data_IF_715813297232
#
_entry.id   IF_715813297232
#
_cell.length_a   1.000
_cell.length_b   1.000
_cell.length_c   1.000
_cell.angle_alpha   90.00
_cell.angle_beta   90.00
_cell.angle_gamma   90.00
#
_symmetry.space_group_name_H-M   'P 1'
#
loop_
_entity.id
_entity.type
_entity.pdbx_description
1 polymer ?
#
# COMPACT_ATOMS: atom_id res chain seq x y z
N UNK A 1 -73.42 57.05 28.64
CA UNK A 1 -73.28 55.59 28.45
C UNK A 1 -71.91 55.73 28.00
N UNK A 2 -71.22 54.06 28.61
CA UNK A 2 -69.78 53.48 27.94
C UNK A 2 -69.71 53.96 26.68
N UNK A 3 -70.32 54.07 25.81
CA UNK A 3 -70.57 53.89 24.26
C UNK A 3 -70.01 55.45 24.15
N UNK A 4 -70.23 56.52 24.91
CA UNK A 4 -69.95 57.44 24.44
C UNK A 4 -68.55 57.92 25.20
N UNK A 5 -68.03 57.66 25.74
CA UNK A 5 -66.50 57.84 26.50
C UNK A 5 -65.81 56.97 25.86
N UNK A 6 -66.02 55.36 24.89
CA UNK A 6 -65.23 54.56 24.05
C UNK A 6 -64.98 55.37 22.61
N UNK A 7 -66.50 56.38 22.37
CA UNK A 7 -66.12 56.59 20.48
C UNK A 7 -65.71 58.47 20.67
N UNK A 8 -66.07 58.91 21.86
CA UNK A 8 -65.77 60.57 21.97
C UNK A 8 -64.12 60.66 22.57
N UNK A 9 -64.06 59.54 23.66
CA UNK A 9 -62.58 60.02 24.17
C UNK A 9 -61.77 59.00 23.83
N UNK A 10 -61.96 57.66 24.34
CA UNK A 10 -61.08 57.15 23.53
C UNK A 10 -59.94 56.51 22.49
N UNK A 11 -61.10 56.90 21.25
CA UNK A 11 -60.38 56.57 19.82
C UNK A 11 -60.03 58.13 19.67
N UNK A 12 -60.39 59.46 19.66
CA UNK A 12 -59.25 60.34 19.28
C UNK A 12 -58.17 60.46 20.17
N UNK A 13 -58.06 60.08 21.61
CA UNK A 13 -56.67 60.26 22.03
C UNK A 13 -55.69 58.91 21.40
N UNK A 14 -56.08 57.78 21.56
CA UNK A 14 -55.59 57.12 21.00
C UNK A 14 -54.96 57.15 19.22
N UNK A 15 -55.93 57.33 18.38
CA UNK A 15 -55.38 58.08 16.75
C UNK A 15 -54.80 59.22 16.91
N UNK A 16 -54.61 60.19 17.56
CA UNK A 16 -53.45 61.48 17.90
C UNK A 16 -52.14 60.83 18.11
N UNK A 17 -52.26 59.65 19.22
CA UNK A 17 -50.87 59.28 19.71
C UNK A 17 -50.48 58.73 18.39
N UNK A 18 -50.95 57.92 17.45
CA UNK A 18 -50.42 57.35 16.50
C UNK A 18 -50.00 58.09 15.19
N UNK A 19 -50.96 58.97 15.20
CA UNK A 19 -51.02 60.52 14.33
C UNK A 19 -49.14 60.87 14.20
N UNK A 20 -49.03 61.04 15.70
CA UNK A 20 -47.84 62.21 15.70
C UNK A 20 -46.93 61.45 15.99
N UNK A 21 -47.14 59.88 15.76
CA UNK A 21 -46.07 58.77 16.16
C UNK A 21 -45.80 58.19 14.53
N UNK A 22 -46.75 58.56 13.86
CA UNK A 22 -46.37 58.26 12.13
C UNK A 22 -46.09 59.25 11.49
N UNK A 23 -45.94 60.97 12.17
CA UNK A 23 -45.38 61.85 11.34
C UNK A 23 -43.50 61.81 12.57
N UNK A 24 -43.58 61.20 13.40
CA UNK A 24 -41.97 61.31 14.00
C UNK A 24 -41.07 60.13 13.43
N UNK A 25 -41.94 58.64 12.97
CA UNK A 25 -41.05 57.45 13.05
C UNK A 25 -41.40 56.96 11.35
N UNK A 26 -40.94 56.50 11.12
CA UNK A 26 -40.77 55.51 9.75
C UNK A 26 -41.90 54.10 9.59
N UNK A 27 -42.32 53.49 9.18
CA UNK A 27 -42.95 52.53 9.15
C UNK A 27 -41.95 51.10 9.62
N UNK A 28 -40.50 51.32 9.03
CA UNK A 28 -39.73 50.31 9.62
C UNK A 28 -39.61 50.42 11.25
N UNK A 29 -38.83 51.32 11.27
CA UNK A 29 -38.76 51.61 13.15
C UNK A 29 -39.99 51.20 13.66
N UNK A 30 -40.96 51.24 13.44
CA UNK A 30 -42.25 50.81 13.90
C UNK A 30 -42.13 49.55 13.99
N UNK A 31 -42.15 48.55 12.54
CA UNK A 31 -41.79 47.29 12.49
C UNK A 31 -40.54 46.93 13.79
N UNK A 32 -39.79 47.40 13.63
CA UNK A 32 -38.49 47.01 14.09
C UNK A 32 -38.40 47.40 16.10
N UNK A 33 -38.52 47.94 16.02
CA UNK A 33 -38.94 48.83 17.90
C UNK A 33 -40.47 48.71 18.31
N UNK A 34 -41.23 47.72 17.83
CA UNK A 34 -42.60 47.58 18.19
C UNK A 34 -42.98 47.52 19.77
N UNK A 35 -41.77 46.84 20.37
CA UNK A 35 -42.39 46.83 21.69
C UNK A 35 -41.57 47.83 22.07
N UNK A 36 -41.13 48.73 22.20
CA UNK A 36 -40.55 49.65 22.49
C UNK A 36 -41.80 51.16 22.30
N UNK A 37 -42.23 50.61 21.59
CA UNK A 37 -43.64 51.47 20.41
C UNK A 37 -45.02 51.82 21.48
N UNK A 38 -45.00 50.46 21.76
CA UNK A 38 -46.32 49.69 23.06
C UNK A 38 -45.91 50.16 24.12
N UNK A 39 -45.05 49.91 24.77
CA UNK A 39 -44.62 50.99 26.18
C UNK A 39 -44.87 52.32 26.08
N UNK A 40 -44.35 52.82 25.14
CA UNK A 40 -44.73 54.19 25.05
C UNK A 40 -46.19 54.46 24.99
N UNK A 41 -46.95 54.17 23.78
CA UNK A 41 -48.38 53.95 23.37
C UNK A 41 -49.37 54.23 25.03
N UNK A 42 -48.96 52.86 25.74
CA UNK A 42 -49.23 52.52 26.74
C UNK A 42 -49.20 53.88 27.73
N UNK A 43 -48.14 54.28 28.27
CA UNK A 43 -47.83 55.21 28.54
C UNK A 43 -48.46 56.92 28.66
N UNK A 44 -48.67 56.90 27.49
CA UNK A 44 -49.20 58.34 26.77
C UNK A 44 -50.24 57.74 27.15
N UNK A 45 -51.45 56.86 26.42
CA UNK A 45 -52.54 56.32 26.52
C UNK A 45 -53.22 56.47 28.16
N UNK A 46 -52.83 55.72 28.34
CA UNK A 46 -52.77 55.35 30.36
C UNK A 46 -52.99 57.01 30.84
N UNK A 47 -51.71 58.18 30.65
CA UNK A 47 -51.76 58.95 31.36
C UNK A 47 -52.79 59.68 31.17
N UNK A 48 -53.14 60.11 29.46
CA UNK A 48 -54.82 60.52 29.06
C UNK A 48 -55.54 59.80 29.73
N UNK A 49 -55.97 58.64 29.92
CA UNK A 49 -57.40 57.98 30.35
C UNK A 49 -57.59 58.16 31.95
N UNK A 50 -56.61 58.23 32.74
CA UNK A 50 -56.36 59.01 33.96
C UNK A 50 -57.33 60.43 34.38
N UNK A 51 -57.26 60.84 33.79
CA UNK A 51 -58.15 62.43 33.30
C UNK A 51 -59.44 62.27 33.16
N UNK A 52 -60.00 60.79 32.66
CA UNK A 52 -61.42 60.70 32.84
C UNK A 52 -61.60 59.94 33.65
N UNK A 53 -61.50 59.16 34.47
CA UNK A 53 -61.05 58.28 35.82
C UNK A 53 -61.21 57.16 35.23
N UNK A 54 -60.25 56.52 34.10
CA UNK A 54 -60.98 55.13 33.64
C UNK A 54 -58.86 54.85 33.61
N UNK A 55 -59.17 53.39 34.28
CA UNK A 55 -57.86 52.76 34.31
C UNK A 55 -57.99 51.49 33.26
N UNK A 56 -56.35 52.08 32.50
CA UNK A 56 -56.01 51.12 31.59
C UNK A 56 -55.18 50.08 31.77
N UNK A 57 -55.71 49.02 31.28
CA UNK A 57 -55.29 47.61 31.97
C UNK A 57 -53.91 47.44 31.03
N UNK A 58 -53.95 47.49 29.75
CA UNK A 58 -52.80 47.36 28.64
C UNK A 58 -53.13 47.86 27.14
N UNK A 59 -52.37 48.38 26.90
CA UNK A 59 -52.38 49.26 25.31
C UNK A 59 -51.56 48.72 24.12
N UNK A 60 -52.40 47.32 23.55
CA UNK A 60 -51.64 46.45 22.50
C UNK A 60 -51.48 46.93 21.12
N UNK A 61 -50.41 46.97 20.34
CA UNK A 61 -50.12 47.09 19.02
C UNK A 61 -50.57 46.24 18.61
N UNK A 62 -51.86 46.04 17.55
CA UNK A 62 -52.49 44.75 16.53
C UNK A 62 -51.72 44.67 15.46
N UNK A 63 -52.18 44.41 14.15
CA UNK A 63 -51.42 44.02 13.27
C UNK A 63 -50.71 45.69 12.66
N UNK A 64 -49.44 45.69 11.63
CA UNK A 64 -49.20 46.69 11.60
C UNK A 64 -49.14 46.17 9.80
N UNK A 65 -50.31 47.22 9.13
CA UNK A 65 -50.29 46.71 7.58
C UNK A 65 -48.67 47.56 6.48
N UNK A 66 -47.68 47.39 6.21
CA UNK A 66 -47.36 48.52 5.62
C UNK A 66 -47.15 48.18 4.12
N UNK A 67 -46.86 48.94 3.27
CA UNK A 67 -47.30 48.41 1.82
C UNK A 67 -46.14 47.13 1.27
N UNK A 68 -46.61 46.73 0.78
CA UNK A 68 -45.78 45.33 0.24
C UNK A 68 -44.48 45.56 -0.66
N UNK A 69 -44.40 46.51 -1.30
CA UNK A 69 -43.27 47.82 -2.00
C UNK A 69 -42.06 47.70 -1.10
N UNK A 70 -42.36 47.74 -0.10
CA UNK A 70 -41.20 47.94 1.03
C UNK A 70 -40.75 46.92 2.25
N UNK A 71 -41.27 45.81 1.83
CA UNK A 71 -41.62 44.55 2.07
C UNK A 71 -40.38 44.02 1.24
N UNK A 72 -40.44 44.05 0.06
CA UNK A 72 -39.56 43.61 -0.81
C UNK A 72 -37.95 43.92 -0.65
N UNK A 73 -37.77 45.02 -0.73
CA UNK A 73 -36.84 45.69 -0.36
C UNK A 73 -35.76 45.64 0.72
N UNK A 74 -36.51 45.49 2.31
CA UNK A 74 -35.91 44.92 3.45
C UNK A 74 -35.50 43.51 2.97
N UNK A 75 -36.31 42.55 2.64
CA UNK A 75 -36.23 41.08 2.04
C UNK A 75 -35.25 41.03 1.38
N UNK A 76 -34.99 41.78 0.15
CA UNK A 76 -33.86 41.72 -0.81
C UNK A 76 -32.43 42.31 -0.19
N UNK A 77 -32.70 43.27 0.34
CA UNK A 77 -31.37 43.59 1.56
C UNK A 77 -30.87 42.81 2.25
N UNK A 78 -31.80 42.06 3.19
CA UNK A 78 -31.52 40.93 3.95
C UNK A 78 -30.91 39.81 3.45
N UNK A 79 -31.71 39.17 2.13
CA UNK A 79 -31.05 37.77 2.04
C UNK A 79 -29.98 38.35 0.95
N UNK A 80 -29.45 39.42 0.75
CA UNK A 80 -28.30 40.12 0.23
C UNK A 80 -26.95 40.10 1.54
N UNK A 81 -27.67 40.23 2.60
CA UNK A 81 -26.39 40.39 3.66
C UNK A 81 -26.26 38.83 4.11
N UNK A 82 -27.14 38.13 3.89
CA UNK A 82 -27.26 36.92 4.41
C UNK A 82 -26.17 36.00 3.34
N UNK A 83 -26.37 36.44 1.95
CA UNK A 83 -25.35 36.08 0.69
C UNK A 83 -24.28 36.10 0.86
N UNK A 84 -24.12 37.73 1.28
CA UNK A 84 -22.23 37.87 1.18
C UNK A 84 -21.78 37.25 2.79
N UNK A 85 -22.64 37.11 3.79
CA UNK A 85 -22.04 36.26 5.06
C UNK A 85 -21.71 35.01 4.37
N UNK A 86 -22.46 34.44 3.80
CA UNK A 86 -22.34 32.63 2.90
C UNK A 86 -21.01 32.76 2.34
N UNK A 87 -20.65 33.65 1.28
CA UNK A 87 -19.99 33.61 0.45
C UNK A 87 -18.68 34.22 1.41
N UNK A 88 -18.50 34.86 2.10
CA UNK A 88 -17.01 35.20 3.30
C UNK A 88 -16.41 33.34 3.51
N UNK A 89 -17.80 33.16 4.45
CA UNK A 89 -17.86 32.09 4.51
C UNK A 89 -16.89 30.62 3.81
N UNK A 90 -17.74 30.74 2.53
CA UNK A 90 -17.01 29.84 1.59
C UNK A 90 -15.70 30.48 0.98
N UNK A 91 -15.46 31.53 1.00
CA UNK A 91 -14.30 32.14 0.50
C UNK A 91 -13.07 31.56 1.44
N UNK A 92 -13.09 31.81 2.82
CA UNK A 92 -12.66 31.27 3.83
C UNK A 92 -12.16 29.84 3.85
N UNK A 93 -12.94 29.30 3.79
CA UNK A 93 -12.62 27.62 3.71
C UNK A 93 -12.21 27.31 2.45
N UNK A 94 -12.55 28.03 1.03
CA UNK A 94 -11.86 27.91 0.28
C UNK A 94 -10.16 28.26 0.54
N UNK A 95 -10.10 28.90 0.63
CA UNK A 95 -8.28 29.80 1.29
C UNK A 95 -7.88 28.58 2.29
N UNK A 96 -8.73 28.10 3.36
CA UNK A 96 -7.76 26.75 4.12
C UNK A 96 -8.02 25.77 3.44
N UNK A 97 -8.60 25.27 2.35
CA UNK A 97 -8.75 24.16 1.64
C UNK A 97 -7.50 24.30 0.64
N UNK A 98 -7.32 25.72 -0.21
CA UNK A 98 -6.04 25.71 -0.90
C UNK A 98 -4.60 25.21 0.03
N UNK A 99 -4.63 26.20 0.96
CA UNK A 99 -3.34 26.06 2.25
C UNK A 99 -3.02 24.42 2.44
N UNK A 100 -4.28 23.74 2.89
CA UNK A 100 -3.90 22.32 3.33
C UNK A 100 -3.64 21.69 1.86
N UNK A 101 -4.22 21.65 0.77
CA UNK A 101 -3.62 20.92 -0.43
C UNK A 101 -2.36 21.40 -0.43
N UNK A 102 -1.93 22.95 -0.66
CA UNK A 102 -0.53 23.20 -1.04
C UNK A 102 0.46 22.63 0.20
N UNK A 103 0.28 22.61 1.44
CA UNK A 103 0.95 21.64 2.67
C UNK A 103 1.15 20.12 2.54
N UNK A 104 -0.18 19.68 2.02
CA UNK A 104 -0.05 18.27 1.53
C UNK A 104 1.00 18.15 0.02
N UNK A 105 0.43 18.93 -0.61
CA UNK A 105 1.43 18.48 -2.04
C UNK A 105 3.14 18.90 -1.82
N UNK A 106 3.43 19.89 -0.82
CA UNK A 106 4.86 20.29 -0.29
C UNK A 106 5.37 18.99 0.56
N UNK A 107 4.43 18.24 1.55
CA UNK A 107 5.15 17.29 2.38
C UNK A 107 5.05 15.83 0.97
N UNK A 108 4.48 15.63 0.36
CA UNK A 108 4.64 14.59 -0.11
C UNK A 108 5.55 14.50 -1.44
N UNK A 109 5.58 15.83 -2.25
CA UNK A 109 7.05 16.15 -2.77
C UNK A 109 8.08 15.92 -1.81
N UNK A 110 8.24 16.38 -0.49
CA UNK A 110 9.59 16.50 0.38
C UNK A 110 9.41 14.83 0.52
N UNK A 111 8.60 14.05 0.80
CA UNK A 111 8.43 12.22 0.37
C UNK A 111 9.15 11.80 -0.30
N UNK A 112 9.01 11.76 -1.77
CA UNK A 112 9.14 11.23 -2.85
C UNK A 112 10.71 12.28 -2.88
N UNK A 113 10.85 13.05 -2.41
CA UNK A 113 12.46 13.75 -2.56
C UNK A 113 13.44 12.94 -2.01
N UNK A 114 12.80 12.24 -0.15
CA UNK A 114 13.65 11.74 0.40
C UNK A 114 13.89 10.47 -0.22
N UNK A 115 12.52 9.83 -0.50
CA UNK A 115 12.87 8.52 -0.80
C UNK A 115 13.66 8.08 -2.34
N UNK A 116 13.22 9.13 -3.41
CA UNK A 116 14.66 9.15 -4.27
C UNK A 116 16.07 9.41 -3.49
N UNK A 117 16.46 10.09 -2.86
CA UNK A 117 17.79 9.97 -2.03
C UNK A 117 18.12 8.90 -1.33
N UNK A 118 17.44 8.49 -0.69
CA UNK A 118 17.46 7.02 0.15
C UNK A 118 17.42 6.30 -1.00
N UNK A 119 16.93 6.40 -2.31
CA UNK A 119 16.85 5.42 -3.17
C UNK A 119 18.39 5.12 -3.83
N UNK A 120 18.65 6.23 -4.18
CA UNK A 120 19.86 6.34 -4.74
C UNK A 120 21.07 5.95 -3.70
N UNK A 121 20.83 6.11 -2.69
CA UNK A 121 22.13 5.76 -1.10
C UNK A 121 21.87 4.22 -1.27
N UNK A 122 20.58 3.48 -1.10
CA UNK A 122 20.33 2.08 -1.26
C UNK A 122 21.24 1.46 -2.54
N UNK A 123 20.83 2.05 -3.83
CA UNK A 123 21.67 1.24 -5.15
C UNK A 123 23.70 1.75 -4.75
N UNK A 124 23.86 2.56 -4.02
CA UNK A 124 24.77 2.92 -4.26
C UNK A 124 25.70 1.77 -3.06
N UNK A 125 24.78 2.14 -1.92
CA UNK A 125 25.25 0.62 -0.85
C UNK A 125 25.20 -0.58 -1.59
N UNK A 126 23.83 -0.93 -2.07
CA UNK A 126 23.74 -2.42 -2.92
C UNK A 126 25.21 -2.40 -4.17
N UNK A 127 25.23 -1.57 -4.70
CA UNK A 127 26.47 -1.92 -5.86
C UNK A 127 27.84 -1.97 -5.21
N UNK A 128 28.33 -1.28 -3.62
CA UNK A 128 29.18 -1.20 -3.16
C UNK A 128 29.45 -2.60 -2.56
N UNK A 129 28.62 -3.31 -1.55
CA UNK A 129 27.90 -4.56 -1.42
C UNK A 129 28.46 -5.91 -2.55
N UNK A 130 27.90 -5.51 -3.93
CA UNK A 130 28.07 -6.23 -5.01
C UNK A 130 29.43 -6.32 -5.38
N UNK A 131 30.08 -5.37 -5.27
CA UNK A 131 31.16 -5.50 -5.56
C UNK A 131 32.33 -5.84 -4.65
N UNK A 132 32.03 -5.96 -2.91
CA UNK A 132 32.81 -6.21 -1.69
C UNK A 132 32.33 -7.54 -1.95
N UNK A 133 31.23 -8.19 -1.95
CA UNK A 133 31.32 -9.52 -2.19
C UNK A 133 31.94 -10.32 -3.49
N UNK A 134 31.83 -9.73 -4.57
CA UNK A 134 32.34 -10.30 -5.91
C UNK A 134 34.07 -10.16 -5.41
N UNK A 135 34.41 -9.69 -4.80
CA UNK A 135 36.10 -9.19 -4.15
C UNK A 135 36.19 -10.26 -3.05
N UNK A 136 35.24 -10.51 -2.01
CA UNK A 136 35.19 -11.92 -1.35
C UNK A 136 35.24 -12.93 -1.78
N UNK A 137 34.51 -12.89 -2.96
CA UNK A 137 34.76 -14.32 -3.97
C UNK A 137 35.89 -14.77 -4.34
N UNK A 138 36.60 -13.82 -4.89
CA UNK A 138 37.75 -13.30 -5.98
C UNK A 138 38.79 -14.13 -4.85
N UNK A 139 38.82 -13.54 -3.49
CA UNK A 139 39.64 -13.62 -2.69
C UNK A 139 39.85 -15.14 -1.87
N UNK A 140 38.85 -15.54 -1.91
CA UNK A 140 38.68 -16.62 -1.34
C UNK A 140 39.16 -17.82 -2.60
N UNK A 141 38.46 -17.94 -4.22
CA UNK A 141 38.95 -19.04 -4.79
C UNK A 141 40.17 -18.65 -4.95
N UNK A 142 40.79 -17.43 -4.81
CA UNK A 142 42.68 -17.67 -4.88
C UNK A 142 43.01 -18.32 -3.53
N UNK A 143 42.78 -17.90 -2.71
CA UNK A 143 42.95 -18.63 -0.76
C UNK A 143 42.68 -20.05 -0.94
N UNK A 144 41.42 -20.16 -1.94
CA UNK A 144 41.41 -22.10 -1.92
C UNK A 144 42.47 -22.64 -3.20
N UNK A 145 42.80 -22.07 -3.96
CA UNK A 145 43.55 -22.31 -5.04
C UNK A 145 45.55 -22.78 -4.80
N UNK A 146 45.29 -21.61 -3.88
CA UNK A 146 46.69 -21.54 -3.42
C UNK A 146 46.61 -22.55 -2.66
N UNK A 147 45.40 -23.12 -1.79
CA UNK A 147 45.81 -24.45 -0.49
C UNK A 147 45.83 -25.49 -1.53
N UNK A 148 44.97 -25.30 -2.46
CA UNK A 148 44.77 -26.84 -3.50
C UNK A 148 46.18 -26.95 -3.88
N UNK A 149 46.97 -25.86 -4.33
CA UNK A 149 48.32 -25.98 -4.88
C UNK A 149 49.40 -26.55 -4.11
N UNK A 150 49.07 -26.06 -2.77
CA UNK A 150 49.90 -26.37 -1.75
C UNK A 150 50.22 -28.15 -1.12
N UNK A 151 48.85 -28.53 -1.21
CA UNK A 151 47.97 -29.95 -1.05
C UNK A 151 48.87 -30.92 -2.21
N UNK A 152 48.71 -30.45 -3.42
CA UNK A 152 49.14 -31.03 -4.92
C UNK A 152 50.67 -31.29 -4.16
N UNK A 153 51.23 -30.35 -3.99
CA UNK A 153 53.04 -29.89 -3.53
C UNK A 153 53.20 -31.16 -2.73
N UNK A 154 52.71 -30.53 -1.73
CA UNK A 154 52.83 -31.83 -0.32
C UNK A 154 53.04 -33.15 -0.64
N UNK A 155 51.90 -33.37 -1.05
CA UNK A 155 51.09 -34.63 -2.27
C UNK A 155 52.48 -35.20 -2.63
N UNK A 156 52.72 -34.90 -3.97
CA UNK A 156 53.18 -35.15 -5.15
C UNK A 156 54.77 -35.70 -4.06
N UNK A 157 55.36 -34.19 -3.58
CA UNK A 157 56.87 -34.55 -3.05
C UNK A 157 56.46 -35.63 -1.97
N UNK A 158 55.80 -35.79 -1.39
CA UNK A 158 55.04 -37.29 -0.65
C UNK A 158 55.37 -38.41 -1.71
N UNK A 159 54.52 -38.24 -1.96
CA UNK A 159 54.88 -39.26 -3.80
C UNK A 159 55.78 -40.00 -4.24
N UNK A 160 56.91 -38.46 -4.36
CA UNK A 160 57.89 -39.03 -5.29
C UNK A 160 58.96 -39.11 -4.43
N UNK A 161 58.71 -38.87 -3.10
CA UNK A 161 59.54 -39.80 -1.58
C UNK A 161 59.51 -41.23 -1.58
N UNK A 162 57.96 -41.49 -1.31
CA UNK A 162 57.56 -42.95 -1.73
C UNK A 162 58.20 -43.97 -2.88
N UNK A 163 58.21 -43.18 -3.89
CA UNK A 163 58.31 -43.64 -5.04
C UNK A 163 59.97 -44.21 -5.31
N UNK A 164 60.95 -43.04 -4.93
CA UNK A 164 62.28 -43.56 -4.39
C UNK A 164 62.57 -44.48 -3.69
N UNK A 165 62.43 -44.42 -2.45
CA UNK A 165 62.11 -45.45 -1.19
C UNK A 165 61.41 -46.61 -1.84
N UNK A 166 60.56 -46.68 -2.59
CA UNK A 166 60.38 -48.19 -3.27
C UNK A 166 61.36 -48.50 -4.09
N UNK A 167 61.54 -47.74 -5.18
CA UNK A 167 62.80 -48.34 -6.49
C UNK A 167 63.91 -48.57 -5.68
N UNK A 168 65.06 -47.97 -4.77
CA UNK A 168 66.09 -47.94 -3.44
C UNK A 168 65.74 -49.27 -2.96
N UNK A 169 64.65 -49.39 -2.36
CA UNK A 169 64.48 -51.14 -1.71
C UNK A 169 64.25 -52.29 -2.78
N UNK A 170 63.18 -51.70 -3.73
CA UNK A 170 63.63 -53.00 -4.94
C UNK A 170 64.65 -53.79 -6.19
N UNK A 171 65.52 -52.14 -6.03
CA UNK A 171 66.21 -51.95 -7.29
C UNK A 171 65.48 -51.83 -8.46
N UNK A 172 66.46 -51.28 -9.23
CA UNK A 172 65.98 -50.45 -10.90
C UNK A 172 65.04 -51.31 -12.10
N UNK A 173 65.44 -53.03 -11.78
CA UNK A 173 64.58 -53.72 -12.33
C UNK A 173 63.51 -54.62 -11.69
N UNK A 174 62.98 -54.58 -10.30
CA UNK A 174 62.29 -54.63 -9.84
C UNK A 174 61.42 -54.04 -9.75
N UNK A 175 61.48 -52.72 -9.27
CA UNK A 175 60.73 -51.66 -9.24
C UNK A 175 59.63 -51.34 -10.77
N UNK A 176 60.10 -51.75 -11.67
CA UNK A 176 59.84 -51.42 -13.01
C UNK A 176 58.98 -53.02 -13.52
N UNK A 177 58.89 -54.00 -13.41
CA UNK A 177 58.17 -54.73 -13.13
C UNK A 177 56.71 -54.41 -12.48
N UNK A 178 56.90 -54.16 -11.11
CA UNK A 178 55.87 -54.46 -10.41
C UNK A 178 55.47 -53.28 -11.00
N UNK A 179 56.03 -51.52 -10.93
CA UNK A 179 55.30 -50.81 -12.09
C UNK A 179 54.56 -51.02 -12.86
N UNK A 180 54.68 -51.99 -14.10
CA UNK A 180 54.41 -52.30 -15.16
C UNK A 180 53.12 -53.81 -14.51
N UNK A 181 53.21 -54.10 -13.75
CA UNK A 181 52.13 -55.32 -13.27
C UNK A 181 50.86 -54.25 -12.68
N UNK A 182 50.86 -53.18 -12.02
CA UNK A 182 50.49 -52.29 -11.45
C UNK A 182 49.31 -51.26 -12.18
N UNK A 183 50.37 -50.80 -13.40
CA UNK A 183 49.64 -49.77 -14.35
C UNK A 183 48.68 -51.30 -15.09
N UNK A 184 49.13 -52.17 -15.23
CA UNK A 184 48.40 -53.71 -16.20
C UNK A 184 47.07 -53.98 -15.39
N UNK A 185 46.99 -53.66 -14.16
CA UNK A 185 46.00 -54.14 -13.14
C UNK A 185 45.39 -53.09 -12.86
N UNK A 186 45.40 -51.87 -12.95
CA UNK A 186 44.87 -50.62 -12.62
C UNK A 186 44.04 -50.28 -13.94
N UNK A 187 44.07 -50.56 -15.27
CA UNK A 187 44.04 -50.36 -16.58
C UNK A 187 43.40 -51.67 -16.97
N UNK A 188 43.42 -52.64 -16.13
CA UNK A 188 42.60 -54.03 -16.51
C UNK A 188 42.93 -54.90 -17.75
N UNK A 189 44.01 -55.18 -17.49
CA UNK A 189 44.59 -55.64 -19.08
C UNK A 189 44.54 -57.15 -18.92
N UNK A 190 43.68 -57.71 -19.35
CA UNK A 190 43.36 -59.56 -19.14
C UNK A 190 44.09 -60.13 -19.80
N UNK A 191 45.37 -60.98 -18.82
CA UNK A 191 46.39 -61.69 -19.03
C UNK A 191 46.00 -63.44 -18.79
N UNK A 192 44.72 -63.65 -19.85
CA UNK A 192 44.97 -65.47 -19.31
C UNK A 192 44.33 -66.19 -21.18
N UNK A 193 44.95 -66.84 -21.68
CA UNK A 193 45.16 -67.17 -23.04
C UNK A 193 43.81 -68.37 -22.56
N UNK A 194 43.32 -68.34 -23.13
CA UNK A 194 41.78 -69.44 -23.18
C UNK A 194 42.91 -70.47 -24.32
N UNK A 195 42.87 -71.40 -23.37
CA UNK A 195 43.49 -72.83 -24.25
C UNK A 195 42.36 -73.52 -23.77
N UNK A 196 42.02 -74.55 -24.90
CA UNK A 196 41.02 -75.67 -24.83
C UNK A 196 41.00 -76.39 -23.63
N UNK A 197 40.11 -77.25 -23.14
CA UNK A 197 39.80 -78.39 -22.65
C UNK A 197 39.59 -80.00 -23.91
N UNK A 198 40.56 -80.38 -24.85
CA UNK A 198 40.42 -81.41 -25.13
C UNK A 198 39.87 -82.42 -24.15
N UNK A 199 39.19 -83.84 -24.32
CA UNK A 199 39.05 -84.57 -23.65
C UNK A 199 37.81 -85.19 -23.61
N UNK A 200 37.69 -86.21 -24.66
CA UNK A 200 36.98 -87.33 -25.10
C UNK A 200 35.72 -87.59 -23.79
N UNK A 201 33.87 -87.36 -24.48
CA UNK A 201 33.17 -87.96 -23.84
C UNK A 201 31.97 -87.27 -24.03
N UNK A 202 31.50 -87.51 -25.46
CA UNK A 202 29.56 -87.82 -25.62
C UNK A 202 28.76 -86.67 -25.73
N UNK A 203 29.01 -85.71 -27.26
CA UNK A 203 27.70 -85.18 -27.88
C UNK A 203 27.04 -84.15 -26.93
N UNK A 204 27.40 -82.47 -27.02
CA UNK A 204 26.09 -82.11 -27.05
C UNK A 204 26.21 -80.22 -27.17
N UNK A 205 27.78 -79.93 -27.07
CA UNK A 205 28.40 -78.59 -26.51
C UNK A 205 28.22 -77.54 -27.54
N UNK A 206 28.54 -77.55 -28.96
CA UNK A 206 28.38 -76.58 -29.94
C UNK A 206 26.71 -75.91 -29.99
N UNK A 207 25.49 -76.52 -29.37
CA UNK A 207 24.10 -76.25 -30.11
C UNK A 207 24.53 -75.59 -28.36
N UNK A 208 24.70 -76.10 -27.50
CA UNK A 208 24.44 -75.20 -26.15
C UNK A 208 25.24 -73.74 -26.09
N UNK A 209 26.18 -73.83 -26.29
CA UNK A 209 27.34 -72.38 -26.59
C UNK A 209 26.71 -71.28 -27.21
N UNK A 210 26.04 -72.11 -28.99
CA UNK A 210 25.09 -71.18 -29.81
C UNK A 210 23.42 -70.69 -28.86
N UNK A 211 22.96 -71.56 -28.45
CA UNK A 211 21.97 -71.36 -27.77
C UNK A 211 21.71 -70.24 -26.31
N UNK A 212 23.44 -70.72 -25.40
CA UNK A 212 23.66 -69.67 -24.03
C UNK A 212 23.66 -68.11 -24.70
N UNK A 213 24.21 -68.11 -26.12
CA UNK A 213 24.43 -66.55 -26.57
C UNK A 213 22.72 -65.88 -26.88
N UNK A 214 22.05 -66.79 -27.75
CA UNK A 214 20.80 -66.58 -27.96
C UNK A 214 19.62 -66.01 -27.17
N UNK A 215 19.43 -66.95 -25.92
CA UNK A 215 19.07 -66.93 -24.36
C UNK A 215 19.55 -65.80 -23.89
N UNK A 216 20.61 -65.47 -23.47
CA UNK A 216 21.05 -64.00 -23.26
C UNK A 216 20.99 -62.81 -23.92
N UNK A 217 20.81 -62.84 -25.44
CA UNK A 217 20.02 -61.77 -25.98
C UNK A 217 18.48 -62.14 -26.07
N UNK A 218 17.94 -62.61 -25.76
CA UNK A 218 16.31 -62.84 -25.83
C UNK A 218 15.96 -62.67 -24.56
N UNK A 219 16.62 -63.08 -23.17
CA UNK A 219 16.17 -62.89 -21.64
C UNK A 219 16.73 -61.16 -21.37
N UNK A 220 17.49 -60.49 -22.20
CA UNK A 220 17.61 -58.87 -22.27
C UNK A 220 16.22 -58.22 -22.63
N UNK A 221 14.94 -58.60 -24.05
CA UNK A 221 14.24 -58.20 -24.33
C UNK A 221 13.20 -58.79 -23.86
N UNK A 222 12.21 -58.14 -23.13
CA UNK A 222 10.94 -58.34 -22.60
C UNK A 222 9.82 -57.74 -21.56
N UNK A 223 9.54 -56.52 -21.15
CA UNK A 223 8.76 -56.10 -21.25
C UNK A 223 8.31 -56.02 -19.29
N UNK A 224 7.61 -54.94 -19.11
CA UNK A 224 6.92 -54.23 -19.61
C UNK A 224 6.93 -52.76 -18.46
N UNK A 225 5.56 -51.63 -18.11
CA UNK A 225 5.88 -50.40 -17.39
C UNK A 225 4.25 -50.83 -16.52
N UNK A 226 4.10 -49.59 -15.64
CA UNK A 226 2.83 -49.03 -15.16
C UNK A 226 3.17 -48.91 -13.87
N UNK A 227 3.35 -47.51 -13.54
CA UNK A 227 1.62 -46.53 -13.09
C UNK A 227 1.94 -44.96 -13.17
N UNK A 228 1.36 -44.32 -13.54
CA UNK A 228 0.08 -43.46 -13.22
C UNK A 228 -0.24 -42.23 -12.41
N UNK A 229 -1.24 -41.59 -12.41
CA UNK A 229 -1.15 -40.00 -12.40
C UNK A 229 -1.52 -39.27 -10.84
N UNK A 230 -1.50 -38.18 -10.71
CA UNK A 230 -2.27 -37.62 -9.78
C UNK A 230 -1.94 -36.20 -10.46
N UNK A 231 -3.59 -35.96 -10.54
CA UNK A 231 -3.90 -34.48 -10.26
C UNK A 231 -3.58 -33.32 -9.94
N UNK A 232 -3.96 -32.71 -10.95
CA UNK A 232 -3.94 -31.00 -10.88
C UNK A 232 -5.28 -30.60 -11.18
N UNK A 233 -5.97 -30.06 -10.14
CA UNK A 233 -7.05 -29.53 -9.93
C UNK A 233 -7.37 -28.64 -8.34
N UNK A 234 -6.99 -27.57 -8.94
CA UNK A 234 -7.87 -26.73 -7.60
C UNK A 234 -7.22 -25.18 -7.68
N UNK A 235 -8.07 -24.30 -8.25
CA UNK A 235 -8.15 -23.07 -8.56
C UNK A 235 -7.95 -22.44 -9.49
N UNK A 236 -9.08 -22.23 -10.64
CA UNK A 236 -9.10 -20.71 -10.92
C UNK A 236 -10.53 -19.90 -10.59
N UNK A 237 -11.16 -18.62 -10.03
CA UNK A 237 -10.67 -17.62 -10.90
C UNK A 237 -10.16 -16.17 -10.83
N UNK A 238 -9.32 -15.79 -11.59
CA UNK A 238 -10.17 -14.81 -12.46
C UNK A 238 -10.75 -13.31 -11.51
N UNK A 239 -9.70 -12.15 -11.25
CA UNK A 239 -9.81 -10.87 -11.30
C UNK A 239 -9.88 -9.67 -12.58
N UNK A 240 -11.05 -9.17 -12.98
CA UNK A 240 -11.15 -7.55 -13.35
C UNK A 240 -12.10 -7.64 -14.09
N UNK A 241 -13.14 -6.75 -14.39
CA UNK A 241 -13.59 -6.23 -14.60
C UNK A 241 -14.81 -5.74 -13.92
#
# INVERSE_FOLDING_TARGET
SVQNLVDHVLEPIVANYFRNAAQSYTVLDFLTARSERQQEAAAHIGRALRTYDVEAIDTLIGDINPPAELMETLTDRKIAEEQNKTYRVQQEAQAQRQQLVRATSLADIQQEVVHSEQGVNIADLQAQAAIKQASGDAESIKLRAQGEAEAIRVRGAAQAYAYRAGAEAMGEHGYTAVQLMQIVGERGVRIIPDIMVGGQGQNGSMVEALLGLLMTQQLGQGQTPVAKPNGASTAKPETSA
#
